data_IF_277327913031
#
_entry.id   IF_277327913031
#
_cell.length_a   1.000
_cell.length_b   1.000
_cell.length_c   1.000
_cell.angle_alpha   90.00
_cell.angle_beta   90.00
_cell.angle_gamma   90.00
#
_symmetry.space_group_name_H-M   'P 1'
#
loop_
_entity.id
_entity.type
_entity.pdbx_description
1 polymer ?
#
# COMPACT_ATOMS: atom_id res chain seq x y z
N UNK A 1 -88.26 -2.28 -13.86
CA UNK A 1 -87.27 -2.71 -14.21
C UNK A 1 -87.37 -3.87 -15.18
N UNK A 2 -87.40 -3.53 -16.44
CA UNK A 2 -87.52 -5.08 -17.33
C UNK A 2 -86.18 -5.59 -17.57
N UNK A 3 -86.12 -6.79 -17.30
CA UNK A 3 -85.82 -7.76 -17.40
C UNK A 3 -84.13 -7.35 -18.94
N UNK A 4 -84.68 -6.93 -20.00
CA UNK A 4 -84.01 -6.41 -20.76
C UNK A 4 -83.36 -5.26 -20.83
N UNK A 5 -83.81 -4.28 -19.47
CA UNK A 5 -82.86 -3.23 -18.98
C UNK A 5 -81.73 -3.71 -18.15
N UNK A 6 -82.56 -4.55 -17.07
CA UNK A 6 -81.23 -5.27 -16.56
C UNK A 6 -80.01 -5.63 -17.22
N UNK A 7 -80.24 -6.89 -18.45
CA UNK A 7 -79.45 -7.06 -18.85
C UNK A 7 -78.16 -6.56 -20.04
N UNK A 8 -78.83 -4.80 -20.31
CA UNK A 8 -77.96 -4.15 -21.13
C UNK A 8 -77.23 -3.29 -19.92
N UNK A 9 -77.92 -2.89 -19.10
CA UNK A 9 -77.11 -2.16 -17.78
C UNK A 9 -75.89 -3.39 -17.31
N UNK A 10 -76.18 -4.29 -17.01
CA UNK A 10 -75.31 -5.47 -16.84
C UNK A 10 -74.05 -6.03 -18.06
N UNK A 11 -74.59 -5.69 -19.25
CA UNK A 11 -73.37 -5.61 -20.51
C UNK A 11 -72.75 -4.28 -20.31
N UNK A 12 -73.37 -3.24 -20.40
CA UNK A 12 -72.87 -2.04 -20.33
C UNK A 12 -71.12 -1.56 -19.26
N UNK A 13 -71.85 -2.20 -18.41
CA UNK A 13 -71.30 -2.38 -17.06
C UNK A 13 -69.53 -2.84 -17.11
N UNK A 14 -69.94 -3.83 -17.64
CA UNK A 14 -68.63 -5.34 -18.09
C UNK A 14 -68.04 -4.64 -18.85
N UNK A 15 -68.50 -4.14 -19.94
CA UNK A 15 -67.53 -3.72 -21.37
C UNK A 15 -67.28 -2.63 -20.88
N UNK A 16 -67.43 -1.58 -19.90
CA UNK A 16 -66.51 -0.39 -19.29
C UNK A 16 -65.40 -1.24 -18.59
N UNK A 17 -65.83 -1.83 -17.55
CA UNK A 17 -64.54 -2.92 -16.78
C UNK A 17 -63.42 -3.51 -17.60
N UNK A 18 -63.99 -4.40 -18.59
CA UNK A 18 -63.13 -4.95 -19.73
C UNK A 18 -62.40 -3.51 -20.21
N UNK A 19 -62.72 -2.44 -21.06
CA UNK A 19 -62.31 -1.52 -21.74
C UNK A 19 -61.04 -0.54 -20.42
N UNK A 20 -61.66 -0.36 -19.42
CA UNK A 20 -60.75 0.21 -18.71
C UNK A 20 -59.94 -0.59 -18.13
N UNK A 21 -60.23 -2.00 -17.47
CA UNK A 21 -58.98 -2.71 -17.17
C UNK A 21 -58.14 -3.00 -18.38
N UNK A 22 -58.22 -3.14 -19.55
CA UNK A 22 -57.74 -3.38 -21.11
C UNK A 22 -56.46 -1.65 -21.09
N UNK A 23 -57.81 -0.69 -20.97
CA UNK A 23 -56.31 0.89 -20.92
C UNK A 23 -55.90 0.66 -19.92
N UNK A 24 -56.38 0.22 -18.78
CA UNK A 24 -54.89 0.24 -17.22
C UNK A 24 -53.73 -0.62 -18.02
N UNK A 25 -54.23 -1.59 -17.68
CA UNK A 25 -53.03 -2.49 -18.32
C UNK A 25 -52.10 -2.09 -19.01
N UNK A 26 -52.73 -1.60 -19.97
CA UNK A 26 -51.80 -1.22 -21.41
C UNK A 26 -50.90 0.03 -21.00
N UNK A 27 -51.58 1.17 -20.25
CA UNK A 27 -51.12 2.29 -19.37
C UNK A 27 -50.24 2.00 -18.53
N UNK A 28 -50.39 1.02 -17.32
CA UNK A 28 -49.52 0.69 -16.60
C UNK A 28 -47.54 0.03 -17.31
N UNK A 29 -48.28 -1.18 -18.50
CA UNK A 29 -47.17 -1.37 -19.10
C UNK A 29 -46.20 -0.55 -20.00
N UNK A 30 -46.72 0.19 -20.90
CA UNK A 30 -46.60 1.59 -21.34
C UNK A 30 -45.70 2.29 -20.60
N UNK A 31 -46.21 2.75 -19.35
CA UNK A 31 -45.76 3.82 -18.63
C UNK A 31 -44.56 2.77 -17.56
N UNK A 32 -44.86 1.85 -17.13
CA UNK A 32 -43.44 0.96 -17.23
C UNK A 32 -42.24 0.98 -18.12
N UNK A 33 -42.61 0.47 -18.84
CA UNK A 33 -41.64 0.41 -19.99
C UNK A 33 -41.09 2.17 -20.53
N UNK A 34 -41.33 2.68 -20.53
CA UNK A 34 -41.16 4.75 -20.27
C UNK A 34 -40.46 4.67 -18.98
N UNK A 35 -40.69 4.49 -17.92
CA UNK A 35 -40.43 4.39 -16.65
C UNK A 35 -38.54 3.69 -16.74
N UNK A 36 -38.79 2.21 -17.14
CA UNK A 36 -37.46 1.70 -16.97
C UNK A 36 -36.25 2.18 -18.37
N UNK A 37 -37.09 2.35 -19.41
CA UNK A 37 -36.18 3.40 -20.65
C UNK A 37 -35.79 4.94 -20.04
N UNK A 38 -36.24 5.83 -19.36
CA UNK A 38 -35.73 6.91 -18.62
C UNK A 38 -34.95 6.80 -17.44
N UNK A 39 -34.90 5.75 -16.80
CA UNK A 39 -34.61 5.33 -15.80
C UNK A 39 -32.67 4.59 -16.14
N UNK A 40 -32.93 4.07 -17.66
CA UNK A 40 -31.74 3.09 -18.22
C UNK A 40 -31.27 4.77 -18.90
N UNK A 41 -31.87 5.68 -19.96
CA UNK A 41 -31.16 6.54 -20.38
C UNK A 41 -30.65 7.95 -19.30
N UNK A 42 -31.19 7.64 -18.11
CA UNK A 42 -30.58 8.97 -17.52
C UNK A 42 -29.28 8.04 -16.30
N UNK A 43 -29.16 7.08 -16.56
CA UNK A 43 -28.14 6.52 -15.92
C UNK A 43 -27.27 6.18 -17.44
N UNK A 44 -27.34 6.29 -18.49
CA UNK A 44 -26.37 6.11 -19.55
C UNK A 44 -25.94 7.81 -19.98
N UNK A 45 -26.55 8.44 -19.94
CA UNK A 45 -26.33 9.86 -20.12
C UNK A 45 -25.59 10.26 -18.57
N UNK A 46 -24.26 9.86 -18.59
CA UNK A 46 -23.57 10.82 -17.32
C UNK A 46 -23.66 12.26 -17.87
N UNK A 47 -24.81 12.68 -17.32
CA UNK A 47 -24.62 14.42 -16.85
C UNK A 47 -23.18 14.65 -16.11
N UNK A 48 -21.77 14.95 -16.31
CA UNK A 48 -21.14 15.40 -16.02
C UNK A 48 -21.19 16.98 -15.58
N UNK A 49 -21.59 17.51 -14.12
CA UNK A 49 -21.72 18.89 -14.08
C UNK A 49 -20.27 19.48 -14.52
N UNK A 50 -19.56 19.21 -15.56
CA UNK A 50 -19.42 20.32 -16.31
C UNK A 50 -19.38 20.27 -17.41
N UNK A 51 -20.50 20.82 -18.48
CA UNK A 51 -20.77 21.66 -19.62
C UNK A 51 -19.54 20.64 -20.90
N UNK A 52 -19.29 19.71 -20.71
CA UNK A 52 -18.43 18.89 -21.83
C UNK A 52 -19.50 17.87 -22.23
N UNK A 53 -20.35 17.95 -23.42
CA UNK A 53 -20.98 16.85 -24.07
C UNK A 53 -20.21 15.80 -24.63
N UNK A 54 -19.73 14.75 -24.04
CA UNK A 54 -18.82 14.15 -24.49
C UNK A 54 -20.28 12.73 -24.60
N UNK A 55 -20.10 12.63 -26.21
CA UNK A 55 -20.43 11.48 -26.92
C UNK A 55 -20.11 9.88 -26.69
N UNK A 56 -21.17 9.09 -25.66
CA UNK A 56 -20.04 7.80 -25.76
C UNK A 56 -20.36 7.10 -26.60
N UNK A 57 -21.56 7.55 -27.97
CA UNK A 57 -21.61 6.47 -28.69
C UNK A 57 -20.23 5.95 -29.21
N UNK A 58 -19.56 6.21 -29.47
CA UNK A 58 -18.11 5.71 -30.12
C UNK A 58 -17.72 4.54 -28.79
N UNK A 59 -17.79 4.68 -27.51
CA UNK A 59 -17.36 4.00 -26.69
C UNK A 59 -18.03 2.61 -26.60
N UNK A 60 -19.63 2.74 -27.05
CA UNK A 60 -20.29 1.91 -26.99
C UNK A 60 -20.59 1.15 -28.28
N UNK A 61 -19.79 1.63 -29.53
CA UNK A 61 -19.31 1.21 -30.64
C UNK A 61 -18.35 -0.04 -30.56
N UNK A 62 -17.64 0.55 -30.43
CA UNK A 62 -16.33 0.13 -29.53
C UNK A 62 -16.28 -1.30 -28.59
N UNK A 63 -17.54 -1.12 -27.41
CA UNK A 63 -17.62 -2.10 -26.77
C UNK A 63 -18.58 -3.48 -27.37
N UNK A 64 -19.80 -3.18 -28.48
CA UNK A 64 -20.50 -4.05 -29.16
C UNK A 64 -19.49 -4.28 -30.42
N UNK A 65 -18.19 -4.15 -30.80
CA UNK A 65 -17.64 -3.97 -31.67
C UNK A 65 -16.69 -5.58 -31.25
N UNK A 66 -16.20 -5.25 -30.00
CA UNK A 66 -15.49 -6.54 -29.29
C UNK A 66 -16.49 -7.34 -29.46
N UNK A 67 -17.73 -7.25 -28.46
CA UNK A 67 -18.87 -8.43 -27.97
C UNK A 67 -18.91 -9.45 -29.56
N UNK A 68 -19.02 -8.72 -30.69
CA UNK A 68 -19.62 -9.56 -31.79
C UNK A 68 -18.10 -10.16 -32.17
N UNK A 69 -17.32 -9.41 -32.00
CA UNK A 69 -15.86 -9.80 -33.30
C UNK A 69 -14.56 -10.23 -32.24
N UNK A 70 -14.30 -9.95 -31.06
CA UNK A 70 -13.79 -11.31 -30.80
C UNK A 70 -13.06 -12.32 -29.88
N UNK A 71 -12.29 -13.23 -30.72
CA UNK A 71 -12.18 -14.49 -30.78
C UNK A 71 -12.44 -14.98 -29.77
N UNK A 72 -11.57 -14.65 -28.51
CA UNK A 72 -11.97 -15.02 -27.24
C UNK A 72 -13.03 -14.80 -26.57
N UNK A 73 -14.58 -15.73 -26.36
CA UNK A 73 -15.75 -14.68 -25.78
C UNK A 73 -15.74 -15.15 -24.38
N UNK A 74 -14.47 -15.95 -23.92
CA UNK A 74 -14.43 -16.48 -22.20
C UNK A 74 -13.51 -14.91 -21.77
N UNK A 75 -13.00 -14.66 -22.77
CA UNK A 75 -12.01 -13.68 -22.29
C UNK A 75 -13.51 -11.89 -22.01
N UNK A 76 -14.01 -11.64 -22.39
CA UNK A 76 -15.35 -10.96 -22.38
C UNK A 76 -15.85 -11.06 -20.91
N UNK A 77 -15.14 -10.62 -20.06
CA UNK A 77 -16.04 -10.30 -18.86
C UNK A 77 -16.44 -8.72 -18.67
N UNK A 78 -17.61 -8.57 -18.23
CA UNK A 78 -18.25 -7.23 -18.94
C UNK A 78 -17.79 -6.34 -17.35
N UNK A 79 -17.62 -6.51 -16.37
CA UNK A 79 -17.37 -6.25 -14.96
C UNK A 79 -15.77 -5.61 -15.16
N UNK A 80 -14.78 -6.60 -15.90
CA UNK A 80 -13.04 -6.24 -16.44
C UNK A 80 -13.10 -5.04 -16.91
N UNK A 81 -14.04 -5.61 -18.24
CA UNK A 81 -14.33 -4.98 -19.07
C UNK A 81 -14.68 -3.42 -18.60
N UNK A 82 -15.13 -3.01 -18.37
CA UNK A 82 -15.79 -1.92 -17.26
C UNK A 82 -14.63 -1.10 -16.71
N UNK A 83 -14.13 -1.87 -15.83
CA UNK A 83 -13.09 -1.22 -14.86
C UNK A 83 -11.64 -0.93 -15.59
N UNK A 84 -11.63 -1.88 -16.91
CA UNK A 84 -10.68 -1.52 -17.73
C UNK A 84 -10.58 0.08 -18.15
N UNK A 85 -11.98 0.58 -18.63
CA UNK A 85 -12.04 1.81 -19.46
C UNK A 85 -12.16 2.81 -18.83
N UNK A 86 -12.59 2.78 -17.24
CA UNK A 86 -12.55 3.13 -15.58
C UNK A 86 -10.87 3.84 -15.82
N UNK A 87 -9.89 2.66 -15.81
CA UNK A 87 -8.45 2.69 -15.45
C UNK A 87 -8.18 3.42 -16.52
N UNK A 88 -8.42 3.00 -18.03
CA UNK A 88 -7.94 3.91 -19.45
C UNK A 88 -8.28 4.94 -19.28
N UNK A 89 -9.28 5.71 -18.80
CA UNK A 89 -9.24 6.96 -18.51
C UNK A 89 -8.66 7.55 -17.48
N UNK A 90 -8.56 7.07 -16.55
CA UNK A 90 -7.53 7.54 -15.30
C UNK A 90 -6.24 7.87 -15.66
N UNK A 91 -5.54 6.50 -16.36
CA UNK A 91 -4.66 6.72 -17.03
C UNK A 91 -4.01 7.77 -17.96
N UNK A 92 -5.02 8.24 -18.29
CA UNK A 92 -4.93 9.48 -19.69
C UNK A 92 -4.52 10.87 -19.42
N UNK A 93 -4.28 10.82 -17.92
CA UNK A 93 -3.90 11.71 -16.69
C UNK A 93 -2.27 11.83 -16.84
N UNK A 94 -1.88 10.87 -17.08
CA UNK A 94 0.05 10.61 -17.45
C UNK A 94 0.89 10.87 -16.40
N UNK A 95 -0.29 10.68 -15.00
CA UNK A 95 -0.08 10.59 -13.98
C UNK A 95 0.01 9.72 -13.07
N UNK A 96 1.52 8.94 -12.85
CA UNK A 96 1.20 7.71 -12.44
C UNK A 96 1.21 7.27 -10.52
N UNK A 97 0.91 7.85 -10.02
CA UNK A 97 -0.11 8.15 -8.54
C UNK A 97 -1.21 8.54 -8.57
N UNK A 98 -2.08 8.71 -9.81
CA UNK A 98 -3.80 9.00 -9.98
C UNK A 98 -4.08 7.71 -10.23
N UNK A 99 -4.52 6.69 -9.87
CA UNK A 99 -4.82 5.34 -10.05
C UNK A 99 -6.49 4.84 -9.48
N UNK A 100 -7.29 3.98 -10.58
CA UNK A 100 -8.21 3.85 -10.23
C UNK A 100 -8.28 2.06 -9.84
N UNK A 101 -9.25 2.20 -8.26
CA UNK A 101 -8.71 0.72 -7.62
C UNK A 101 -10.00 0.07 -7.85
N UNK A 102 -10.24 -1.28 -8.84
CA UNK A 102 -10.73 -2.13 -8.87
C UNK A 102 -10.93 -2.65 -6.80
N UNK A 103 -12.23 -3.44 -6.97
CA UNK A 103 -12.64 -3.54 -5.65
C UNK A 103 -11.51 -4.40 -4.41
N UNK A 104 -10.89 -5.43 -5.02
CA UNK A 104 -9.75 -6.25 -4.51
C UNK A 104 -8.39 -5.45 -4.19
N UNK A 105 -8.06 -4.92 -5.17
CA UNK A 105 -7.16 -3.65 -4.86
C UNK A 105 -6.99 -2.56 -4.24
N UNK A 106 -8.57 -1.81 -4.06
CA UNK A 106 -9.00 -1.23 -3.26
C UNK A 106 -8.28 -1.78 -1.56
N UNK A 107 -9.42 -2.82 -1.50
CA UNK A 107 -8.95 -3.44 -0.28
C UNK A 107 -7.56 -4.18 -0.02
N UNK A 108 -6.76 -4.33 -1.19
CA UNK A 108 -5.05 -4.96 -0.82
C UNK A 108 -4.54 -3.48 -0.43
N UNK A 109 -4.70 -2.27 -1.05
CA UNK A 109 -4.49 -1.13 -0.76
C UNK A 109 -4.56 -0.41 0.93
N UNK A 110 -6.10 -0.73 1.17
CA UNK A 110 -6.06 -0.80 2.13
C UNK A 110 -5.58 -1.38 3.58
N UNK A 111 -5.61 -2.46 3.37
CA UNK A 111 -5.19 -3.42 3.94
C UNK A 111 -3.10 -3.75 4.32
N UNK A 112 -2.47 -2.85 3.65
CA UNK A 112 -1.61 -2.52 3.31
C UNK A 112 -0.98 -1.43 4.62
N UNK A 113 -1.72 -0.76 4.12
CA UNK A 113 -1.96 0.77 5.31
C UNK A 113 -2.28 0.45 6.28
N UNK A 114 -3.53 -0.70 6.47
CA UNK A 114 -3.62 -1.16 7.99
C UNK A 114 -2.93 -2.50 8.41
N UNK A 115 -1.46 -2.66 8.08
CA UNK A 115 -0.26 -3.09 8.40
C UNK A 115 -1.09 -4.82 8.49
N UNK A 116 -1.87 -5.15 7.60
CA UNK A 116 -2.38 -6.48 7.83
C UNK A 116 -2.89 -6.81 6.20
N UNK A 117 -2.29 -7.90 6.07
CA UNK A 117 -2.47 -9.10 4.94
C UNK A 117 -2.96 -10.11 5.17
N UNK A 118 -4.00 -10.68 4.46
CA UNK A 118 -4.80 -12.19 3.95
C UNK A 118 -3.50 -12.79 3.34
N UNK A 119 -2.81 -13.98 4.12
CA UNK A 119 -2.62 -14.73 2.95
C UNK A 119 -1.63 -15.98 4.44
N UNK A 120 -0.54 -16.26 3.42
CA UNK A 120 0.17 -17.43 4.49
C UNK A 120 1.50 -16.95 4.95
N UNK A 121 1.61 -15.70 5.48
CA UNK A 121 2.36 -14.84 6.44
C UNK A 121 4.52 -15.76 5.93
N UNK A 122 4.94 -15.21 4.87
CA UNK A 122 6.52 -15.42 4.65
C UNK A 122 6.97 -14.32 3.31
N UNK A 123 8.40 -13.71 3.91
CA UNK A 123 8.38 -13.09 2.78
C UNK A 123 9.24 -14.19 1.46
N UNK A 124 8.59 -13.50 0.67
CA UNK A 124 9.16 -14.39 -0.95
C UNK A 124 10.16 -13.58 -1.99
N UNK A 125 11.13 -13.93 -2.07
CA UNK A 125 12.06 -13.49 -3.53
C UNK A 125 12.17 -14.46 -4.24
N UNK A 126 13.14 -13.96 -4.89
CA UNK A 126 13.40 -14.69 -6.22
C UNK A 126 15.16 -15.04 -6.47
N UNK A 127 15.49 -16.07 -6.38
CA UNK A 127 16.83 -16.93 -6.49
C UNK A 127 16.83 -17.95 -7.47
N UNK A 128 17.94 -17.70 -8.44
CA UNK A 128 17.83 -18.44 -9.62
C UNK A 128 17.07 -19.08 -10.62
N UNK A 129 16.20 -17.46 -10.33
CA UNK A 129 14.85 -17.19 -11.31
C UNK A 129 13.62 -18.64 -11.07
N UNK A 130 13.56 -18.79 -9.31
CA UNK A 130 12.55 -19.48 -8.80
C UNK A 130 11.92 -18.48 -7.50
N UNK A 131 11.11 -18.78 -7.47
CA UNK A 131 10.13 -18.08 -6.21
C UNK A 131 10.96 -18.92 -5.37
N UNK A 132 11.63 -17.95 -3.88
CA UNK A 132 11.75 -18.71 -2.92
C UNK A 132 11.28 -18.16 -1.66
N UNK A 133 11.28 -18.96 -0.46
CA UNK A 133 10.65 -18.44 0.70
C UNK A 133 11.84 -18.04 1.29
N UNK A 134 12.22 -16.60 1.75
CA UNK A 134 13.07 -15.88 2.20
C UNK A 134 12.93 -15.86 3.86
N UNK A 135 11.99 -15.90 4.12
CA UNK A 135 11.80 -16.35 5.82
C UNK A 135 10.15 -16.62 5.86
N UNK A 136 9.91 -17.44 6.70
CA UNK A 136 8.46 -17.37 7.29
C UNK A 136 8.45 -16.57 8.25
N UNK A 137 7.31 -15.92 8.27
CA UNK A 137 7.16 -14.58 9.78
C UNK A 137 6.62 -15.47 11.08
N UNK A 138 7.22 -14.99 12.34
CA UNK A 138 7.13 -15.79 13.20
C UNK A 138 5.70 -16.24 13.78
N UNK A 139 5.01 -16.91 14.25
CA UNK A 139 3.50 -17.13 14.47
C UNK A 139 2.68 -16.86 13.45
N UNK A 140 3.10 -17.42 11.90
CA UNK A 140 2.30 -17.52 10.97
C UNK A 140 2.02 -18.59 9.90
N UNK A 141 0.61 -18.84 9.64
CA UNK A 141 0.69 -19.89 9.15
C UNK A 141 2.05 -20.90 8.49
N UNK A 142 2.40 -19.62 7.62
CA UNK A 142 3.93 -20.34 6.98
C UNK A 142 4.85 -20.91 7.88
N UNK A 143 5.14 -20.67 8.69
CA UNK A 143 6.03 -21.28 10.25
C UNK A 143 5.20 -22.00 10.63
N UNK A 144 3.87 -22.22 10.46
CA UNK A 144 3.50 -23.74 11.39
C UNK A 144 3.24 -24.55 10.26
N UNK A 145 3.19 -24.45 9.32
CA UNK A 145 3.07 -25.51 8.23
C UNK A 145 4.74 -26.00 7.66
N UNK A 146 5.50 -25.28 8.66
CA UNK A 146 7.07 -25.88 8.40
C UNK A 146 7.49 -25.66 7.27
N UNK A 147 7.48 -24.47 6.66
CA UNK A 147 7.98 -23.46 5.61
C UNK A 147 9.30 -23.46 6.03
N UNK A 148 10.45 -23.08 5.52
CA UNK A 148 11.79 -22.89 5.97
C UNK A 148 12.47 -21.78 5.32
N UNK A 149 13.70 -21.12 5.66
CA UNK A 149 14.16 -20.13 4.68
C UNK A 149 14.66 -21.20 3.45
N UNK A 150 14.81 -20.39 2.09
CA UNK A 150 15.56 -21.19 1.34
C UNK A 150 14.67 -22.18 0.46
N UNK A 151 13.16 -22.77 1.26
CA UNK A 151 12.61 -23.32 0.39
C UNK A 151 12.09 -22.78 -1.08
N UNK A 152 12.49 -23.65 -2.08
CA UNK A 152 11.66 -23.30 -3.55
C UNK A 152 10.39 -23.87 -3.81
N UNK A 153 9.02 -22.76 -4.07
CA UNK A 153 7.99 -22.79 -4.52
C UNK A 153 8.23 -23.37 -5.72
N UNK A 154 7.97 -24.32 -6.21
CA UNK A 154 7.54 -25.01 -7.61
C UNK A 154 6.16 -25.19 -8.49
N UNK A 155 5.46 -25.41 -7.28
CA UNK A 155 3.72 -24.83 -7.51
C UNK A 155 2.96 -24.02 -6.46
N UNK A 156 1.91 -23.49 -7.22
CA UNK A 156 0.99 -23.19 -6.24
C UNK A 156 -0.56 -23.67 -6.93
N UNK A 157 -1.69 -24.59 -6.27
CA UNK A 157 -2.55 -24.76 -6.88
C UNK A 157 -2.46 -25.67 -8.11
N UNK A 158 -1.33 -26.36 -7.99
CA UNK A 158 -0.87 -27.30 -9.06
C UNK A 158 -0.10 -26.75 -10.62
N UNK A 159 -0.20 -25.23 -9.90
CA UNK A 159 0.51 -24.71 -11.58
C UNK A 159 2.21 -24.51 -11.33
N UNK A 160 2.95 -24.59 -12.04
CA UNK A 160 4.44 -24.13 -12.45
C UNK A 160 4.68 -22.49 -11.78
N UNK A 161 5.26 -22.23 -11.29
CA UNK A 161 5.72 -21.10 -10.98
C UNK A 161 7.31 -20.57 -11.57
N UNK A 162 7.48 -21.34 -12.44
CA UNK A 162 8.97 -21.21 -13.27
C UNK A 162 8.87 -19.89 -14.08
N UNK A 163 7.95 -19.41 -14.90
CA UNK A 163 7.85 -18.58 -15.60
C UNK A 163 6.87 -16.95 -14.68
N UNK A 164 7.20 -17.43 -13.65
CA UNK A 164 5.92 -15.91 -12.58
C UNK A 164 6.84 -15.20 -12.15
N UNK A 165 6.56 -14.00 -12.35
CA UNK A 165 6.96 -12.62 -11.48
C UNK A 165 6.76 -12.85 -10.12
N UNK A 166 7.65 -12.35 -9.11
CA UNK A 166 7.54 -12.25 -7.73
C UNK A 166 5.88 -11.40 -7.37
N UNK A 167 5.50 -10.61 -8.18
CA UNK A 167 4.29 -9.79 -7.39
C UNK A 167 3.20 -11.07 -8.13
N UNK A 168 3.03 -11.80 -9.23
CA UNK A 168 2.24 -12.66 -9.62
C UNK A 168 2.08 -13.73 -8.72
N UNK A 169 3.19 -14.72 -7.65
CA UNK A 169 3.71 -15.49 -6.82
C UNK A 169 2.79 -14.98 -6.03
N UNK A 170 2.90 -13.64 -5.06
CA UNK A 170 2.43 -13.06 -4.28
C UNK A 170 0.68 -13.17 -3.76
N UNK A 171 0.42 -12.69 -5.49
CA UNK A 171 -0.84 -12.11 -5.73
C UNK A 171 -1.69 -13.77 -5.75
N UNK A 172 -1.22 -14.61 -5.78
CA UNK A 172 -1.61 -16.05 -6.44
C UNK A 172 -1.85 -16.95 -4.90
N UNK A 173 -0.44 -16.67 -4.19
CA UNK A 173 -0.22 -17.11 -2.51
C UNK A 173 -1.28 -16.07 -1.54
N UNK A 174 -1.38 -15.28 -1.80
CA UNK A 174 -2.75 -14.36 -1.11
C UNK A 174 -3.67 -14.78 -1.37
N UNK A 175 -4.71 -14.99 -0.63
CA UNK A 175 -6.72 -14.88 -0.39
C UNK A 175 -6.96 -14.99 0.79
N UNK A 176 -8.10 -14.79 0.40
CA UNK A 176 -9.35 -15.02 1.78
C UNK A 176 -8.58 -15.82 2.83
N UNK A 177 -8.91 -14.90 4.09
CA UNK A 177 -8.73 -15.73 5.62
C UNK A 177 -9.05 -16.82 5.87
N UNK A 178 -9.00 -18.24 6.01
CA UNK A 178 -9.24 -19.09 6.16
C UNK A 178 -9.26 -20.45 5.09
N UNK A 179 -8.89 -19.36 3.49
CA UNK A 179 -9.16 -20.27 2.20
C UNK A 179 -7.73 -20.89 2.59
N UNK A 180 -7.32 -22.26 1.12
CA UNK A 180 -6.74 -22.92 1.45
C UNK A 180 -5.20 -22.85 0.32
N UNK A 181 -3.99 -22.61 0.43
CA UNK A 181 -3.60 -22.70 -0.94
C UNK A 181 -2.43 -24.01 -0.74
N UNK A 182 -2.36 -24.65 -1.59
CA UNK A 182 -1.27 -26.33 -1.58
C UNK A 182 0.23 -25.68 -2.83
N UNK A 183 1.23 -25.94 -1.92
CA UNK A 183 2.26 -25.23 -2.45
C UNK A 183 2.96 -26.78 -2.69
N UNK A 184 3.47 -26.33 -3.68
CA UNK A 184 4.54 -27.68 -3.88
C UNK A 184 5.80 -27.04 -3.62
N UNK A 185 6.42 -28.01 -2.96
CA UNK A 185 7.97 -26.63 -2.49
C UNK A 185 8.65 -27.74 -2.70
N UNK A 186 10.89 -27.26 -2.95
CA UNK A 186 11.51 -28.39 -2.85
C UNK A 186 12.61 -27.70 -1.57
N UNK A 187 12.52 -28.16 -0.58
CA UNK A 187 13.87 -27.88 0.54
C UNK A 187 15.27 -27.83 0.08
N UNK A 188 15.74 -26.53 0.49
CA UNK A 188 17.16 -26.30 0.02
C UNK A 188 18.16 -27.85 0.03
N UNK A 189 18.34 -28.38 0.80
CA UNK A 189 18.76 -29.10 1.10
C UNK A 189 18.51 -31.10 0.64
N UNK A 190 16.68 -30.84 -0.22
CA UNK A 190 16.32 -31.67 -0.25
C UNK A 190 16.23 -31.58 -2.12
N UNK A 191 16.09 -33.33 -2.45
CA UNK A 191 16.05 -33.26 -4.00
C UNK A 191 14.62 -33.91 -4.49
N UNK A 192 14.11 -33.62 -3.21
CA UNK A 192 12.06 -34.32 -3.45
C UNK A 192 11.28 -33.06 -3.44
N UNK A 193 10.38 -33.04 -3.58
CA UNK A 193 9.47 -32.16 -3.82
C UNK A 193 8.65 -32.51 -2.77
N UNK A 194 8.01 -31.74 -1.84
CA UNK A 194 7.02 -32.15 -1.08
C UNK A 194 5.75 -31.32 -0.76
N UNK A 195 4.42 -31.71 -0.62
CA UNK A 195 3.11 -30.80 -0.64
C UNK A 195 3.03 -30.06 0.52
N UNK A 196 2.77 -28.99 0.68
CA UNK A 196 2.46 -28.10 2.11
C UNK A 196 1.22 -27.76 1.92
N UNK A 197 -0.04 -28.06 2.21
CA UNK A 197 -1.34 -27.13 2.59
C UNK A 197 -1.25 -26.08 3.44
N UNK A 198 -1.17 -24.84 3.27
CA UNK A 198 -1.11 -23.86 4.44
C UNK A 198 -2.63 -23.20 4.19
N UNK A 199 -3.36 -22.65 5.70
CA UNK A 199 -4.41 -22.08 5.63
C UNK A 199 -4.17 -20.61 5.79
N UNK A 200 -4.47 -19.84 4.69
CA UNK A 200 -4.68 -18.11 4.73
C UNK A 200 -4.99 -17.97 6.29
N UNK A 201 -4.36 -17.10 6.67
CA UNK A 201 -4.34 -15.97 7.80
C UNK A 201 -4.83 -14.54 7.29
N UNK A 202 -5.07 -13.46 8.55
CA UNK A 202 -4.71 -12.15 8.61
C UNK A 202 -3.43 -12.03 9.20
N UNK A 203 -2.61 -11.87 8.31
CA UNK A 203 -0.81 -11.39 9.01
C UNK A 203 -0.96 -9.92 9.30
N UNK A 204 -0.63 -9.81 10.44
CA UNK A 204 -0.02 -8.29 11.23
C UNK A 204 1.97 -8.43 10.87
N UNK A 205 2.11 -7.57 10.28
CA UNK A 205 3.30 -7.01 10.26
C UNK A 205 3.77 -5.76 10.86
N UNK A 206 4.57 -5.88 11.38
CA UNK A 206 4.87 -4.67 13.30
C UNK A 206 5.22 -3.48 11.87
N UNK A 207 4.83 -2.70 11.82
CA UNK A 207 5.66 -0.96 10.95
C UNK A 207 7.09 -0.37 11.76
N UNK A 208 7.39 -1.12 12.80
CA UNK A 208 8.22 -0.74 13.87
C UNK A 208 9.15 -1.96 14.57
N UNK A 209 10.49 -1.38 13.96
CA UNK A 209 11.56 -2.51 15.07
C UNK A 209 12.30 -1.80 15.52
N UNK A 210 12.64 -2.78 16.80
CA UNK A 210 13.99 -1.98 17.09
C UNK A 210 14.53 -3.17 17.69
N UNK A 211 16.17 -2.51 18.07
CA UNK A 211 16.85 -3.55 18.89
C UNK A 211 18.12 -2.62 19.30
N UNK A 212 18.90 -3.07 21.03
CA UNK A 212 20.25 -3.11 20.84
C UNK A 212 21.15 -3.52 20.28
N UNK A 213 22.19 -2.67 19.47
CA UNK A 213 23.07 -3.59 18.89
C UNK A 213 24.71 -3.53 19.47
N UNK A 214 25.12 -4.36 19.55
CA UNK A 214 26.52 -4.21 20.51
C UNK A 214 27.69 -3.53 19.19
N UNK A 215 28.22 -2.67 19.65
CA UNK A 215 28.90 -2.47 18.11
C UNK A 215 30.57 -2.40 18.54
N UNK A 216 31.65 -2.55 18.33
CA UNK A 216 33.47 -2.58 18.52
C UNK A 216 33.70 -1.44 17.23
N UNK A 217 33.93 0.00 17.53
CA UNK A 217 34.62 1.00 16.49
C UNK A 217 36.61 0.89 17.25
N UNK A 218 36.74 1.09 16.23
CA UNK A 218 38.52 1.27 16.05
C UNK A 218 38.06 2.94 15.77
N UNK A 219 39.52 3.48 15.40
CA UNK A 219 39.45 5.07 14.92
C UNK A 219 39.24 4.76 13.04
N UNK A 220 39.30 3.55 12.65
CA UNK A 220 38.97 3.25 11.44
C UNK A 220 37.89 2.54 10.93
N UNK A 221 37.20 1.22 11.70
CA UNK A 221 36.32 0.53 11.55
C UNK A 221 35.24 0.63 12.58
N UNK A 222 33.89 0.08 12.27
CA UNK A 222 32.77 -0.38 13.33
C UNK A 222 32.77 -1.47 12.88
N UNK A 223 32.14 -2.14 13.76
CA UNK A 223 31.73 -3.96 13.74
C UNK A 223 30.66 -4.36 14.77
N UNK A 224 30.02 -5.01 13.75
CA UNK A 224 28.54 -5.04 15.03
C UNK A 224 28.63 -6.54 15.62
N UNK A 225 28.63 -6.75 16.70
CA UNK A 225 29.05 -7.92 17.54
C UNK A 225 27.79 -8.60 17.94
N UNK A 226 28.25 -9.75 17.84
CA UNK A 226 26.57 -10.54 18.51
C UNK A 226 26.44 -10.73 20.19
N UNK A 227 28.01 -10.93 20.88
CA UNK A 227 27.74 -11.05 21.80
C UNK A 227 28.51 -9.93 22.83
N UNK A 228 28.34 -9.59 23.34
CA UNK A 228 28.53 -8.67 24.70
C UNK A 228 30.05 -8.69 24.91
N UNK A 229 31.00 -7.41 24.77
CA UNK A 229 32.24 -7.27 25.47
C UNK A 229 32.63 -6.13 26.26
N UNK A 230 33.64 -6.13 26.65
CA UNK A 230 34.17 -5.54 27.78
C UNK A 230 34.37 -3.67 26.93
N UNK A 231 34.67 -3.86 26.37
CA UNK A 231 34.90 -2.46 25.04
C UNK A 231 34.03 -1.98 24.41
N UNK A 232 33.00 -3.15 24.48
CA UNK A 232 31.61 -3.01 23.18
C UNK A 232 30.84 -1.35 23.80
N UNK A 233 30.81 -0.53 22.59
CA UNK A 233 29.47 0.77 22.59
C UNK A 233 28.37 -0.02 22.00
N UNK A 234 27.08 0.39 23.06
CA UNK A 234 25.77 0.03 21.54
C UNK A 234 25.26 1.16 21.38
N UNK A 235 24.35 0.82 20.15
CA UNK A 235 23.63 1.55 19.35
C UNK A 235 22.08 1.21 19.41
N UNK A 236 21.77 1.92 19.40
CA UNK A 236 20.23 1.61 18.74
C UNK A 236 19.90 1.38 17.47
N UNK A 237 19.17 0.53 16.80
CA UNK A 237 18.73 0.41 15.51
C UNK A 237 17.31 0.63 15.82
N UNK A 238 16.37 1.76 14.88
CA UNK A 238 15.12 1.53 15.42
C UNK A 238 14.86 1.23 13.54
N UNK A 239 14.00 0.75 13.38
CA UNK A 239 13.58 0.57 11.61
C UNK A 239 12.01 0.96 11.36
N UNK A 240 11.66 1.47 10.85
CA UNK A 240 10.43 2.39 10.18
C UNK A 240 9.89 1.48 8.48
N UNK A 241 9.07 0.42 8.55
CA UNK A 241 8.67 -0.14 7.83
C UNK A 241 7.36 0.39 6.78
N UNK A 242 6.42 1.16 6.93
CA UNK A 242 5.52 2.14 6.46
C UNK A 242 5.12 3.49 7.84
N UNK A 243 4.41 3.67 7.07
CA UNK A 243 3.49 4.80 8.12
C UNK A 243 1.72 4.27 7.92
N UNK A 244 1.37 3.09 8.18
CA UNK A 244 0.36 3.17 8.60
C UNK A 244 -0.61 3.00 9.72
N UNK A 245 -1.64 2.55 9.93
CA UNK A 245 -3.16 2.60 11.34
C UNK A 245 -2.14 2.17 12.56
N UNK A 246 -1.22 1.47 12.58
CA UNK A 246 -0.87 0.94 13.72
C UNK A 246 0.56 1.48 14.41
N UNK A 247 0.78 2.14 13.47
CA UNK A 247 2.68 2.88 13.44
C UNK A 247 2.46 3.65 14.36
N UNK A 248 1.73 4.71 15.37
CA UNK A 248 1.03 5.90 15.88
C UNK A 248 1.85 4.45 17.59
N UNK A 249 0.81 3.72 17.62
CA UNK A 249 1.09 2.95 18.89
C UNK A 249 1.92 2.28 18.99
N UNK A 250 2.96 1.20 17.63
CA UNK A 250 4.10 0.73 17.73
C UNK A 250 5.10 1.54 17.94
N UNK A 251 5.13 2.65 17.32
CA UNK A 251 6.23 3.44 17.81
C UNK A 251 6.22 3.98 19.22
N UNK A 252 5.33 4.03 19.96
CA UNK A 252 4.83 4.91 21.27
C UNK A 252 5.87 3.81 21.91
N UNK A 253 5.33 2.64 21.83
CA UNK A 253 5.50 1.50 22.49
C UNK A 253 7.27 0.98 22.06
N UNK A 254 7.72 1.33 21.06
CA UNK A 254 9.32 1.02 20.64
C UNK A 254 9.90 2.04 21.30
N UNK A 255 9.68 3.42 21.20
CA UNK A 255 10.37 4.44 21.76
C UNK A 255 10.06 4.08 23.62
N UNK A 256 9.28 3.94 24.47
CA UNK A 256 9.30 3.62 25.22
C UNK A 256 10.64 2.51 26.17
N UNK A 257 9.75 1.53 25.54
CA UNK A 257 11.14 0.33 25.41
C UNK A 257 12.83 0.44 25.36
N UNK A 258 12.12 1.85 24.07
CA UNK A 258 14.21 2.23 24.31
C UNK A 258 14.53 2.92 25.25
N UNK A 259 13.89 4.18 25.49
CA UNK A 259 14.16 5.13 26.80
C UNK A 259 14.07 4.08 28.10
N UNK A 260 13.46 3.12 28.67
CA UNK A 260 13.90 2.26 29.33
C UNK A 260 14.78 1.68 29.81
N UNK A 261 15.10 1.26 28.55
CA UNK A 261 16.74 0.20 28.50
C UNK A 261 17.78 0.75 28.77
N UNK A 262 17.49 2.67 27.78
CA UNK A 262 18.65 3.25 28.23
C UNK A 262 19.39 3.60 29.50
N UNK A 263 17.86 4.05 30.13
CA UNK A 263 17.72 4.34 31.81
C UNK A 263 18.64 3.12 32.90
N UNK A 264 18.24 1.83 32.39
CA UNK A 264 19.14 1.14 32.63
C UNK A 264 20.62 0.41 32.41
N UNK A 265 21.32 1.53 31.21
CA UNK A 265 22.19 1.09 30.32
C UNK A 265 23.15 2.01 31.69
N UNK A 266 24.67 1.65 31.72
CA UNK A 266 25.59 2.53 32.20
C UNK A 266 25.50 4.07 31.36
N UNK A 267 26.13 5.11 31.58
CA UNK A 267 26.60 6.39 31.08
C UNK A 267 27.56 6.25 30.14
N UNK A 268 27.37 6.80 28.64
CA UNK A 268 27.75 7.21 27.64
C UNK A 268 27.79 5.36 26.99
N UNK A 269 27.66 4.25 27.14
CA UNK A 269 27.15 3.14 26.60
C UNK A 269 26.88 3.23 25.44
N UNK A 270 25.91 4.23 25.19
CA UNK A 270 24.77 4.05 24.32
C UNK A 270 25.10 4.91 23.55
N UNK A 271 25.74 4.93 22.31
CA UNK A 271 26.19 6.10 21.56
C UNK A 271 25.15 6.95 20.79
N UNK A 272 24.31 6.68 20.62
CA UNK A 272 23.13 7.31 19.98
C UNK A 272 22.17 5.96 19.26
N UNK A 273 21.57 6.65 17.92
CA UNK A 273 20.06 5.73 17.18
C UNK A 273 20.72 5.68 16.01
N UNK A 274 21.15 4.87 15.10
CA UNK A 274 20.12 4.74 13.70
C UNK A 274 19.14 4.51 13.45
N UNK A 275 18.26 5.04 12.78
CA UNK A 275 17.03 5.01 12.38
C UNK A 275 17.01 4.71 10.68
N UNK A 276 16.54 3.46 10.71
CA UNK A 276 16.65 2.82 9.53
C UNK A 276 14.67 3.24 8.60
N UNK A 277 14.78 3.60 7.63
CA UNK A 277 13.60 4.14 6.52
C UNK A 277 14.10 3.87 5.30
N UNK A 278 15.10 2.58 5.27
CA UNK A 278 15.27 2.19 3.94
C UNK A 278 14.10 0.64 3.29
N UNK A 279 13.65 1.19 2.32
CA UNK A 279 12.72 0.19 1.57
C UNK A 279 11.29 0.83 2.28
N UNK A 280 11.03 1.63 3.15
CA UNK A 280 9.60 2.44 3.18
C UNK A 280 8.85 3.38 2.17
N UNK A 281 8.29 2.60 1.69
CA UNK A 281 7.57 3.45 0.26
C UNK A 281 6.31 4.61 1.05
N UNK A 282 6.23 4.47 2.43
CA UNK A 282 5.74 5.50 2.92
C UNK A 282 4.58 5.36 3.31
N UNK A 283 3.08 5.97 3.47
CA UNK A 283 2.24 5.92 3.64
C UNK A 283 1.42 7.16 4.16
N UNK A 284 1.05 7.10 5.33
CA UNK A 284 -0.33 8.54 5.91
C UNK A 284 0.61 9.96 6.19
N UNK A 285 0.18 11.34 5.27
CA UNK A 285 1.08 11.88 5.74
C UNK A 285 1.34 12.41 7.20
N UNK A 286 0.20 12.23 7.48
CA UNK A 286 0.05 12.76 9.28
C UNK A 286 0.85 11.73 9.79
N UNK A 287 1.33 10.56 9.47
CA UNK A 287 2.30 9.83 10.59
C UNK A 287 3.57 9.94 10.38
N UNK A 288 4.03 11.03 9.33
CA UNK A 288 5.36 11.30 8.59
C UNK A 288 5.19 12.69 9.83
N UNK A 289 4.51 13.70 10.04
CA UNK A 289 4.36 14.42 11.06
C UNK A 289 4.41 14.31 12.60
N UNK A 290 3.72 13.09 13.23
CA UNK A 290 4.00 12.21 13.90
C UNK A 290 5.31 11.78 14.55
N UNK A 291 5.86 10.57 13.57
CA UNK A 291 7.70 10.68 13.45
C UNK A 291 8.42 11.54 13.75
N UNK A 292 8.05 12.31 12.99
CA UNK A 292 9.06 13.83 12.75
C UNK A 292 9.17 14.40 14.02
N UNK A 293 8.06 14.50 14.45
CA UNK A 293 7.60 15.29 16.18
C UNK A 293 8.36 14.31 17.39
N UNK A 294 8.99 13.10 16.93
CA UNK A 294 9.65 12.52 18.04
C UNK A 294 10.78 13.30 17.86
N UNK A 295 11.65 13.63 17.12
CA UNK A 295 12.95 14.21 16.57
C UNK A 295 12.90 15.61 16.88
N UNK A 296 11.93 16.29 16.39
CA UNK A 296 12.07 17.73 16.20
C UNK A 296 11.19 18.51 17.26
N UNK A 297 12.12 19.62 18.29
CA UNK A 297 11.39 20.50 19.39
C UNK A 297 10.08 21.14 18.73
N UNK A 298 10.35 22.21 17.40
CA UNK A 298 9.21 22.63 17.05
C UNK A 298 9.31 22.77 15.61
N UNK A 299 8.56 24.04 14.89
CA UNK A 299 8.70 24.41 13.89
C UNK A 299 8.24 23.28 12.59
N UNK A 300 8.24 23.91 11.23
CA UNK A 300 7.49 22.79 10.42
C UNK A 300 8.27 22.00 10.13
N UNK A 301 7.28 20.83 9.83
CA UNK A 301 7.91 19.61 9.15
C UNK A 301 7.76 19.23 7.51
N UNK A 302 6.75 19.81 7.29
CA UNK A 302 6.17 19.70 5.38
C UNK A 302 5.05 20.42 5.28
N UNK A 303 5.45 21.53 3.85
CA UNK A 303 4.04 22.06 3.62
C UNK A 303 3.46 21.24 2.13
N UNK A 304 2.49 21.50 2.47
CA UNK A 304 1.20 20.82 1.35
C UNK A 304 1.00 22.10 0.58
N UNK A 305 0.93 22.28 -0.71
CA UNK A 305 0.68 23.21 -1.81
C UNK A 305 -0.50 22.18 -2.54
N UNK A 306 -1.75 23.20 -2.93
CA UNK A 306 -2.68 22.05 -3.59
C UNK A 306 -2.24 22.83 -5.18
N UNK A 307 -3.42 22.69 -6.05
CA UNK A 307 -3.41 23.62 -7.32
C UNK A 307 -3.57 24.98 -7.75
N UNK A 308 -3.88 25.10 -6.84
CA UNK A 308 -4.59 26.53 -6.40
C UNK A 308 -3.42 27.53 -6.05
N UNK A 309 -2.64 26.68 -5.78
CA UNK A 309 -1.11 27.42 -4.73
C UNK A 309 -0.76 27.88 -3.67
N UNK A 310 -2.67 27.44 -2.69
CA UNK A 310 -2.47 27.54 -1.26
C UNK A 310 -2.21 26.45 -0.60
N UNK A 311 -0.99 26.98 0.43
CA UNK A 311 -0.09 26.54 1.21
C UNK A 311 -0.72 26.42 2.83
N UNK A 312 -0.50 24.54 3.05
CA UNK A 312 -1.14 24.10 4.08
C UNK A 312 0.36 23.78 5.19
N UNK A 313 0.66 24.59 5.93
CA UNK A 313 2.11 24.05 6.99
C UNK A 313 1.52 22.90 8.15
N UNK A 314 2.12 22.10 7.86
CA UNK A 314 2.21 20.83 9.22
C UNK A 314 3.33 21.49 9.52
N UNK A 315 3.04 21.28 11.47
CA UNK A 315 4.51 21.65 12.59
C UNK A 315 4.66 20.39 13.48
N UNK A 316 5.44 20.39 14.22
CA UNK A 316 5.31 19.53 14.80
C UNK A 316 4.29 19.76 16.15
N UNK A 317 3.59 18.57 16.35
CA UNK A 317 2.36 18.14 17.03
C UNK A 317 2.37 17.51 18.17
N UNK A 318 3.52 17.15 18.51
CA UNK A 318 3.76 16.49 20.09
C UNK A 318 4.83 16.74 20.50
N UNK A 319 5.31 16.69 21.80
CA UNK A 319 6.39 16.25 22.47
C UNK A 319 6.55 14.84 22.21
N UNK A 320 8.33 14.78 21.80
CA UNK A 320 9.16 14.21 21.19
C UNK A 320 10.31 13.96 22.50
N UNK A 321 10.45 12.44 22.48
CA UNK A 321 11.23 11.87 23.34
C UNK A 321 12.16 12.17 23.33
N UNK A 322 12.96 12.03 22.05
CA UNK A 322 14.01 11.58 21.01
C UNK A 322 14.88 13.29 20.32
N UNK A 323 14.40 14.19 20.96
CA UNK A 323 14.65 15.69 20.34
C UNK A 323 16.53 15.83 20.33
N UNK A 324 16.80 15.35 21.46
CA UNK A 324 18.60 15.27 21.80
C UNK A 324 19.42 14.40 21.45
N UNK A 325 18.65 13.37 20.84
CA UNK A 325 19.53 11.41 20.62
C UNK A 325 19.96 11.82 19.43
N UNK A 326 21.56 11.88 19.73
CA UNK A 326 22.13 11.84 18.62
C UNK A 326 22.17 10.96 17.47
N UNK A 327 21.65 11.00 16.48
CA UNK A 327 21.33 10.16 15.50
C UNK A 327 21.86 10.03 14.23
N UNK A 328 21.93 8.70 13.35
CA UNK A 328 22.11 8.94 11.83
C UNK A 328 21.00 8.25 10.78
N UNK A 329 20.57 8.74 9.88
CA UNK A 329 19.25 8.47 9.25
C UNK A 329 19.82 7.34 7.73
N UNK A 330 18.89 6.29 7.68
CA UNK A 330 19.58 5.39 6.93
C UNK A 330 18.10 5.64 5.43
N UNK A 331 18.81 5.69 4.65
CA UNK A 331 17.87 5.95 3.24
C UNK A 331 17.87 5.01 2.27
N UNK A 332 17.24 4.57 0.94
CA UNK A 332 17.63 4.20 -0.32
C UNK A 332 17.03 4.42 -1.26
N UNK A 333 16.73 3.64 -2.50
CA UNK A 333 16.05 4.15 -3.64
C UNK A 333 14.75 3.34 -3.43
N UNK A 334 14.28 2.57 -2.48
CA UNK A 334 12.92 2.33 -1.94
C UNK A 334 12.43 3.32 -1.14
N UNK A 335 13.08 4.18 -0.25
CA UNK A 335 12.68 5.37 0.63
C UNK A 335 11.54 6.42 -0.02
N UNK A 336 10.29 6.57 0.33
CA UNK A 336 9.72 7.16 -0.82
C UNK A 336 8.73 7.99 0.15
N UNK A 337 7.85 9.18 -0.49
CA UNK A 337 6.78 10.14 0.38
C UNK A 337 7.00 10.30 1.71
N UNK A 338 5.87 9.94 2.66
CA UNK A 338 6.10 10.07 3.92
C UNK A 338 7.66 9.61 4.24
N UNK A 339 8.72 9.22 4.35
CA UNK A 339 9.86 8.76 4.01
C UNK A 339 10.25 10.16 4.27
N UNK A 340 10.23 10.33 2.90
CA UNK A 340 11.31 11.38 2.52
C UNK A 340 10.78 12.37 2.67
N UNK A 341 9.48 12.87 3.24
CA UNK A 341 8.99 13.73 4.44
C UNK A 341 9.61 13.70 5.63
N UNK A 342 9.66 12.95 6.66
CA UNK A 342 10.56 12.66 7.68
C UNK A 342 12.16 12.72 7.61
N UNK A 343 13.09 12.36 6.48
CA UNK A 343 14.19 12.40 5.98
C UNK A 343 14.55 13.54 5.75
N UNK A 344 13.82 14.61 5.14
CA UNK A 344 13.97 15.76 4.93
C UNK A 344 14.05 16.70 5.45
N UNK A 345 12.88 16.46 6.67
CA UNK A 345 12.68 17.60 7.89
C UNK A 345 13.86 17.43 8.61
N UNK A 346 14.05 15.98 9.39
CA UNK A 346 15.49 15.88 10.16
C UNK A 346 16.23 16.42 9.42
N UNK A 347 16.72 16.34 7.80
CA UNK A 347 17.77 16.90 7.15
C UNK A 347 18.07 18.28 7.81
N UNK A 348 16.94 19.06 7.77
CA UNK A 348 16.82 20.64 7.34
C UNK A 348 16.68 21.13 8.24
N UNK A 349 15.87 20.39 9.44
CA UNK A 349 15.71 21.05 10.63
C UNK A 349 16.41 21.01 11.87
N UNK A 350 17.50 19.64 11.53
CA UNK A 350 18.51 19.22 12.72
C UNK A 350 19.32 18.82 12.32
N UNK A 351 19.69 19.04 10.59
CA UNK A 351 21.09 18.73 10.21
C UNK A 351 22.02 17.68 10.63
N UNK A 352 20.66 16.17 10.28
CA UNK A 352 20.61 14.82 10.71
C UNK A 352 21.73 14.52 9.14
N UNK A 353 22.97 13.77 9.65
CA UNK A 353 23.38 12.95 8.27
C UNK A 353 22.60 11.85 8.20
N UNK A 354 22.87 11.62 6.71
CA UNK A 354 21.90 10.45 6.15
C UNK A 354 22.83 10.38 5.65
N UNK A 355 22.68 8.58 5.60
CA UNK A 355 23.76 7.46 4.71
C UNK A 355 22.74 6.57 3.95
N UNK A 356 23.32 6.16 2.83
CA UNK A 356 23.01 5.33 2.07
C UNK A 356 22.68 5.64 0.47
N UNK A 357 21.50 5.74 0.15
CA UNK A 357 21.36 6.22 -1.79
C UNK A 357 20.22 7.55 -1.12
N UNK A 358 20.71 7.85 -2.67
CA UNK A 358 19.13 8.98 -3.21
C UNK A 358 17.84 8.29 -2.85
N UNK A 359 17.04 8.98 -2.33
CA UNK A 359 15.81 8.51 -2.13
C UNK A 359 14.83 8.73 -3.60
N UNK A 360 13.68 8.03 -3.20
CA UNK A 360 12.67 8.08 -4.53
C UNK A 360 12.58 8.76 -5.32
N UNK A 361 11.61 10.38 -4.43
CA UNK A 361 11.82 11.30 -4.94
C UNK A 361 9.99 11.54 -5.72
N UNK A 362 9.38 11.24 -4.32
CA UNK A 362 7.58 11.41 -4.47
C UNK A 362 7.42 12.35 -3.77
N UNK A 363 6.95 13.57 -4.61
CA UNK A 363 6.90 14.78 -4.17
C UNK A 363 5.46 15.25 -4.26
N UNK A 364 4.47 14.49 -4.48
CA UNK A 364 2.86 14.33 -4.65
C UNK A 364 2.23 13.58 -3.38
N UNK A 365 1.10 14.22 -3.06
CA UNK A 365 0.32 13.98 -2.01
C UNK A 365 -1.06 13.10 -2.88
N UNK A 366 -1.35 12.10 -2.66
CA UNK A 366 -2.84 11.46 -2.47
C UNK A 366 -3.58 11.64 -1.87
N UNK A 367 -4.95 11.75 -2.64
CA UNK A 367 -5.99 11.74 -1.69
C UNK A 367 -6.95 10.11 -2.16
N UNK A 368 -7.27 9.48 -1.24
CA UNK A 368 -8.12 8.57 -1.53
C UNK A 368 -9.36 8.14 -1.13
N UNK A 369 -10.08 7.63 -2.06
CA UNK A 369 -11.85 8.20 -2.29
C UNK A 369 -12.69 6.45 -2.39
N UNK A 370 -13.09 6.39 -1.54
CA UNK A 370 -13.99 5.03 -1.95
C UNK A 370 -14.97 5.67 -2.64
N UNK A 371 -15.38 4.42 -3.79
CA UNK A 371 -16.10 4.63 -5.17
C UNK A 371 -17.36 3.24 -4.77
N UNK A 372 -18.38 3.40 -5.08
CA UNK A 372 -19.07 2.61 -5.09
C UNK A 372 -18.44 0.84 -5.30
N UNK A 373 -19.60 -0.30 -5.34
CA UNK A 373 -18.75 -1.46 -5.01
C UNK A 373 -17.64 -2.08 -4.75
N UNK A 374 -17.33 -0.99 -3.70
CA UNK A 374 -16.06 -1.15 -3.08
C UNK A 374 -14.61 -1.25 -3.71
N UNK A 375 -14.80 -0.61 -4.97
CA UNK A 375 -13.66 0.25 -5.94
C UNK A 375 -13.21 1.59 -5.19
N UNK A 376 -12.38 2.05 -5.50
CA UNK A 376 -11.16 3.59 -4.82
C UNK A 376 -10.94 3.87 -5.42
N UNK A 377 -10.39 5.37 -5.83
CA UNK A 377 -9.40 5.78 -6.66
C UNK A 377 -8.42 6.53 -5.92
N UNK A 378 -7.01 7.12 -5.88
CA UNK A 378 -6.35 7.46 -5.58
C UNK A 378 -5.76 9.16 -6.61
N UNK A 379 -5.86 10.22 -5.88
CA UNK A 379 -6.34 11.35 -6.71
C UNK A 379 -4.61 11.97 -6.65
N UNK A 380 -3.92 12.52 -7.13
CA UNK A 380 -3.08 13.59 -6.49
C UNK A 380 -3.58 14.81 -6.62
N UNK A 381 -3.55 15.02 -5.09
CA UNK A 381 -4.36 16.46 -5.45
C UNK A 381 -3.31 18.34 -4.94
N UNK A 382 -2.08 17.50 -4.62
CA UNK A 382 -1.26 18.33 -4.20
C UNK A 382 0.11 17.85 -4.29
N UNK A 383 0.54 18.82 -4.28
CA UNK A 383 2.51 18.65 -3.80
C UNK A 383 3.14 18.62 -2.64
N UNK A 384 4.24 18.00 -2.32
CA UNK A 384 4.53 19.02 -0.79
C UNK A 384 5.86 19.01 -0.77
N UNK A 385 6.14 19.85 -0.14
CA UNK A 385 7.65 20.54 0.07
C UNK A 385 8.33 20.38 0.74
N UNK A 386 9.30 20.49 1.61
CA UNK A 386 10.59 20.60 2.40
C UNK A 386 10.29 21.79 3.24
N UNK A 387 10.66 21.28 4.52
CA UNK A 387 10.69 22.95 5.28
C UNK A 387 11.25 24.52 4.86
N UNK A 388 12.36 23.71 4.04
CA UNK A 388 12.69 24.88 3.71
C UNK A 388 12.85 25.22 2.09
N UNK A 389 11.36 25.27 1.80
CA UNK A 389 10.00 25.00 0.49
C UNK A 389 10.89 24.76 -0.54
N UNK A 390 11.56 23.40 -0.54
CA UNK A 390 12.72 22.83 -1.91
C UNK A 390 11.47 22.07 -1.87
N UNK A 391 11.28 21.70 -3.76
CA UNK A 391 10.03 20.34 -4.13
C UNK A 391 11.18 19.15 -4.19
N UNK A 392 11.21 17.71 -3.99
CA UNK A 392 11.84 17.08 -4.09
C UNK A 392 11.51 15.70 -5.26
N UNK A 393 10.35 16.50 -6.03
CA UNK A 393 9.79 15.39 -7.40
C UNK A 393 10.58 15.17 -8.27
N UNK A 394 10.87 13.73 -8.47
CA UNK A 394 11.93 12.90 -9.37
C UNK A 394 13.62 13.32 -8.89
N UNK A 395 13.92 14.38 -7.88
CA UNK A 395 15.11 14.41 -7.39
C UNK A 395 15.52 13.85 -6.34
N UNK A 396 14.36 13.23 -5.33
CA UNK A 396 14.79 12.74 -3.85
C UNK A 396 15.12 13.06 -2.39
N UNK A 397 16.12 12.68 -1.55
CA UNK A 397 17.12 13.04 -0.88
C UNK A 397 17.93 12.64 -1.18
N UNK A 398 19.16 13.16 -1.36
CA UNK A 398 20.31 12.90 -1.38
C UNK A 398 21.12 12.68 -0.22
N UNK A 399 21.74 11.16 0.16
CA UNK A 399 22.78 11.20 1.51
C UNK A 399 23.96 12.17 2.19
N UNK A 400 23.72 12.30 2.77
CA UNK A 400 25.46 13.25 3.09
C UNK A 400 26.85 11.83 2.91
N UNK A 401 26.37 10.65 2.91
CA UNK A 401 27.50 9.50 2.68
C UNK A 401 26.51 8.69 1.77
N UNK A 402 26.90 8.50 0.54
CA UNK A 402 26.79 8.19 -0.22
C UNK A 402 26.77 6.53 -0.58
N UNK A 403 26.50 5.60 -0.24
CA UNK A 403 26.94 4.31 0.08
C UNK A 403 26.40 3.42 -0.60
N UNK A 404 26.55 2.29 -1.27
CA UNK A 404 25.23 1.40 -1.72
C UNK A 404 25.57 -0.38 -0.97
N UNK A 405 24.70 -1.17 -0.50
CA UNK A 405 25.38 -2.50 -0.09
C UNK A 405 25.35 -3.71 -1.90
N UNK A 406 26.76 -4.58 -0.99
CA UNK A 406 27.02 -5.41 -2.27
C UNK A 406 25.84 -6.27 -2.36
N UNK A 407 25.19 -6.15 -3.48
CA UNK A 407 24.14 -7.38 -3.84
C UNK A 407 24.91 -9.01 -3.89
N UNK A 408 25.91 -9.28 -4.14
CA UNK A 408 26.20 -9.67 -4.13
C UNK A 408 26.91 -10.91 -2.68
N UNK A 409 27.15 -9.76 -1.77
CA UNK A 409 27.24 -10.07 -0.44
C UNK A 409 25.89 -9.47 1.02
N UNK A 410 24.66 -10.41 0.57
CA UNK A 410 23.49 -9.89 1.31
C UNK A 410 23.61 -9.67 2.46
N UNK A 411 24.17 -11.18 3.09
CA UNK A 411 24.58 -11.08 4.64
C UNK A 411 25.35 -9.57 5.29
N UNK A 412 26.02 -8.84 4.43
CA UNK A 412 27.12 -7.67 4.99
C UNK A 412 25.85 -6.49 4.53
N UNK A 413 25.45 -5.54 5.45
CA UNK A 413 24.75 -4.59 5.39
C UNK A 413 26.07 -3.28 5.70
N UNK A 414 26.46 -2.99 4.61
CA UNK A 414 27.38 -1.98 4.42
C UNK A 414 26.90 -0.56 4.62
N UNK A 415 25.56 -0.57 4.48
CA UNK A 415 25.30 0.59 4.74
C UNK A 415 24.96 1.16 6.26
N UNK A 416 24.88 -0.30 7.07
CA UNK A 416 24.09 0.10 8.61
C UNK A 416 25.65 0.14 9.20
N UNK A 417 26.99 -0.77 8.74
CA UNK A 417 28.05 -0.66 9.75
C UNK A 417 28.31 1.09 9.44
N UNK A 418 28.65 2.16 7.83
CA UNK A 418 28.85 3.05 7.91
C UNK A 418 27.67 4.08 8.60
N UNK A 419 26.51 3.77 8.51
CA UNK A 419 25.73 4.51 9.66
C UNK A 419 26.04 4.80 11.28
N UNK A 420 26.58 3.62 11.73
CA UNK A 420 27.03 3.44 12.74
C UNK A 420 28.89 4.13 13.16
N UNK A 421 29.05 4.10 12.02
CA UNK A 421 30.66 5.21 11.71
C UNK A 421 30.33 6.10 11.91
N UNK A 422 29.56 6.74 11.10
CA UNK A 422 28.94 8.42 11.19
C UNK A 422 28.39 8.91 12.23
N UNK A 423 28.04 7.78 12.88
CA UNK A 423 27.24 8.28 14.50
C UNK A 423 28.14 8.63 15.70
N UNK A 424 29.21 7.53 15.68
CA UNK A 424 30.25 7.93 16.33
C UNK A 424 31.70 8.16 16.62
N UNK A 425 31.60 9.04 15.51
CA UNK A 425 32.49 10.17 14.74
C UNK A 425 32.31 11.37 15.49
#
# INVERSE_FOLDING_TARGET
MSLKTLRNIILLTAFFILTFGAGYQLGVKSGLANADLRLFSDKITGKTSNNQNIDFSLFWDVWDRLNRSYIDKKALVPKQMFYGAISGMVASLDDPYTVFLPPDQNKEAKDDLGGKFEGIGAQLGIKDKKIVVVAPLKGTPAESSGLKPGDWIVKVDGKETATWTLPEAVSKIRGPKGSKVLLTIVHKDASASAEVTVMRDSIKVASVEWEMLNTQCTSSQCKIVKEECADCSKVIYLKLTRFGDETPNEWDKAVSQIMETMGKSPQGVVKGLVFDLRNNPGGYLSGSVFIASEFLKDGVVVIQENASGNKQTYTVNRKGRLTDMPMVLLINKGTASSSEIVAGALQVRRNIKIVGETSFGKGSVQEAQDLAEGAGIHITTAKWLLPNGKWINGTGIDPYVKIENDTNKPDEDLQLVKGIETLVK
#
